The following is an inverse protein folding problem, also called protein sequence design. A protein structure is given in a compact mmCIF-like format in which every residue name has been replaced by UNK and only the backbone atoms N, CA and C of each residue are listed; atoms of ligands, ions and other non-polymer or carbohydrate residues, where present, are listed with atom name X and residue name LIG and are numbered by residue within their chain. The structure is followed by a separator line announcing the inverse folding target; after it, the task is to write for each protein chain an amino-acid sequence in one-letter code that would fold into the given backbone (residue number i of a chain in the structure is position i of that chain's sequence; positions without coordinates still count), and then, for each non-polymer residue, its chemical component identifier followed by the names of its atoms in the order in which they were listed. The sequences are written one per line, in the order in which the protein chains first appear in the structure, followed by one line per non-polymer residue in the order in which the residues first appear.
data_IF_611482640850
#
_entry.id   IF_611482640850
#
_cell.length_a   1.000
_cell.length_b   1.000
_cell.length_c   1.000
_cell.angle_alpha   90.00
_cell.angle_beta   90.00
_cell.angle_gamma   90.00
#
_symmetry.space_group_name_H-M   'P 1'
#
loop_
_entity.id
_entity.type
_entity.pdbx_description
1 polymer ?
#
# COMPACT_ATOMS: atom_id res chain seq x y z
N UNK A 1 12.77 -1.22 11.53
CA UNK A 1 14.21 -1.42 11.46
C UNK A 1 14.31 0.20 12.02
N UNK A 2 15.79 0.48 11.96
CA UNK A 2 16.46 1.23 12.75
C UNK A 2 16.19 2.97 11.77
N UNK A 3 16.00 2.87 10.67
CA UNK A 3 15.30 3.71 9.51
C UNK A 3 14.13 4.40 9.66
N UNK A 4 12.77 3.03 10.68
CA UNK A 4 11.89 3.47 10.55
C UNK A 4 12.04 4.67 12.04
N UNK A 5 12.86 4.08 12.70
CA UNK A 5 12.49 4.83 14.01
C UNK A 5 13.29 6.23 13.93
N UNK A 6 14.11 6.36 12.95
CA UNK A 6 14.61 7.62 12.53
C UNK A 6 13.32 8.64 12.04
N UNK A 7 13.07 8.19 10.78
CA UNK A 7 11.79 8.84 10.25
C UNK A 7 10.70 9.26 11.40
N UNK A 8 10.54 8.69 11.93
CA UNK A 8 9.21 8.99 13.48
C UNK A 8 9.90 10.05 13.63
N UNK A 9 11.12 10.42 14.28
CA UNK A 9 11.60 11.30 14.65
C UNK A 9 11.64 13.10 13.92
N UNK A 10 12.20 12.32 12.51
CA UNK A 10 12.36 13.33 11.30
C UNK A 10 11.37 13.65 10.49
N UNK A 11 10.13 14.20 10.80
CA UNK A 11 8.90 14.38 9.92
C UNK A 11 9.32 15.48 9.25
N UNK A 12 7.98 15.91 8.36
CA UNK A 12 8.38 16.92 7.15
C UNK A 12 7.54 17.82 8.08
N UNK A 13 7.77 18.98 8.30
CA UNK A 13 7.71 19.94 9.16
C UNK A 13 8.45 20.20 10.58
N UNK A 14 8.87 19.24 10.62
CA UNK A 14 10.13 19.41 12.03
C UNK A 14 10.79 20.87 12.09
N UNK A 15 10.68 21.50 12.76
CA UNK A 15 11.04 23.05 12.94
C UNK A 15 12.51 22.56 13.82
N UNK A 16 12.43 22.32 14.68
CA UNK A 16 13.89 21.35 15.46
C UNK A 16 14.70 20.60 15.23
N UNK A 17 16.05 20.86 15.44
CA UNK A 17 17.17 19.73 15.29
C UNK A 17 17.02 18.23 16.33
N UNK A 18 17.27 17.37 15.20
CA UNK A 18 16.81 16.27 15.85
C UNK A 18 18.53 15.40 15.86
N UNK A 19 18.62 15.25 17.08
CA UNK A 19 20.22 14.48 17.41
C UNK A 19 19.30 13.21 18.14
N UNK A 20 20.57 12.05 16.96
CA UNK A 20 19.92 11.10 16.91
C UNK A 20 21.72 10.19 17.80
N UNK A 21 21.25 9.83 18.92
CA UNK A 21 22.42 9.01 19.54
C UNK A 21 22.82 7.31 19.16
N UNK A 22 23.54 6.52 18.59
CA UNK A 22 23.67 4.99 18.68
C UNK A 22 24.33 4.79 19.64
N UNK A 23 23.78 4.10 20.49
CA UNK A 23 24.76 3.53 21.29
C UNK A 23 25.37 2.15 20.65
N UNK A 24 26.32 1.53 20.63
CA UNK A 24 27.19 0.39 20.23
C UNK A 24 28.29 -0.06 20.77
N UNK A 25 28.40 -1.63 20.83
CA UNK A 25 29.35 -1.94 21.41
C UNK A 25 30.62 -2.63 20.62
N UNK A 26 31.82 -2.36 20.81
CA UNK A 26 33.09 -2.68 19.67
C UNK A 26 32.80 -3.80 19.08
N UNK A 27 31.93 -5.32 19.09
CA UNK A 27 31.68 -6.31 18.90
C UNK A 27 30.59 -6.53 18.03
N UNK A 28 29.87 -4.99 17.68
CA UNK A 28 29.18 -4.48 16.34
C UNK A 28 29.50 -4.04 15.40
N UNK A 29 30.91 -4.01 15.09
CA UNK A 29 31.32 -3.19 13.57
C UNK A 29 30.52 -3.55 12.61
N UNK A 30 30.09 -5.20 12.44
CA UNK A 30 29.70 -5.39 11.18
C UNK A 30 28.44 -4.60 10.67
N UNK A 31 27.73 -4.40 12.19
CA UNK A 31 26.39 -3.38 12.31
C UNK A 31 26.33 -2.17 12.11
N UNK A 32 27.54 -1.47 12.39
CA UNK A 32 27.79 -0.24 11.93
C UNK A 32 27.94 0.18 10.17
N UNK A 33 29.21 -0.83 9.80
CA UNK A 33 29.22 -1.11 8.21
C UNK A 33 27.69 -0.98 7.58
N UNK A 34 27.31 -2.32 7.58
CA UNK A 34 25.85 -2.08 7.00
C UNK A 34 24.86 -0.84 7.53
N UNK A 35 24.97 -0.06 8.34
CA UNK A 35 24.34 1.19 8.51
C UNK A 35 25.22 2.04 8.11
N UNK A 36 25.69 2.38 7.67
CA UNK A 36 26.69 3.40 7.26
C UNK A 36 26.30 3.35 5.19
N UNK A 37 26.58 2.05 5.22
CA UNK A 37 26.20 1.62 3.44
C UNK A 37 24.63 1.65 3.41
N UNK A 38 24.06 1.35 4.31
CA UNK A 38 22.68 1.86 3.79
C UNK A 38 21.81 3.21 3.44
N UNK A 39 22.88 3.84 4.79
CA UNK A 39 22.71 5.52 4.93
C UNK A 39 23.43 6.20 3.54
N UNK A 40 24.53 5.60 2.95
CA UNK A 40 25.33 5.66 1.89
C UNK A 40 23.95 5.79 0.34
N UNK A 41 23.50 4.86 0.50
CA UNK A 41 22.75 4.20 -1.08
C UNK A 41 21.65 5.11 -0.96
N UNK A 42 20.67 5.45 0.35
CA UNK A 42 19.65 6.03 0.92
C UNK A 42 20.26 7.94 0.28
N UNK A 43 20.84 8.16 0.83
CA UNK A 43 21.51 9.83 0.46
C UNK A 43 21.51 9.63 -1.03
N UNK A 44 22.30 8.87 -1.78
CA UNK A 44 22.29 8.69 -3.09
C UNK A 44 21.32 8.51 -3.79
N UNK A 45 19.97 7.79 -3.50
CA UNK A 45 18.65 7.59 -3.72
C UNK A 45 17.98 8.92 -3.56
N UNK A 46 18.32 9.59 -2.78
CA UNK A 46 17.47 10.91 -2.35
C UNK A 46 17.95 12.15 -3.33
N UNK A 47 19.24 12.20 -3.74
CA UNK A 47 20.07 13.03 -3.95
C UNK A 47 19.52 12.67 -5.95
N UNK A 48 19.52 11.41 -6.56
CA UNK A 48 19.07 10.74 -7.68
C UNK A 48 17.52 11.20 -7.89
N UNK A 49 16.51 11.61 -6.48
CA UNK A 49 15.29 11.53 -6.89
C UNK A 49 15.39 13.33 -6.48
N UNK A 50 15.92 14.25 -5.94
CA UNK A 50 15.99 15.79 -5.90
C UNK A 50 16.85 16.02 -7.62
N UNK A 51 17.51 15.27 -8.12
CA UNK A 51 18.06 15.89 -9.44
C UNK A 51 16.76 15.17 -10.15
N UNK A 52 16.32 14.34 -10.20
CA UNK A 52 15.23 13.74 -11.13
C UNK A 52 13.79 14.89 -10.91
N UNK A 53 13.43 15.49 -9.72
CA UNK A 53 12.20 16.38 -9.61
C UNK A 53 13.13 17.54 -10.19
N UNK A 54 13.97 18.12 -10.22
CA UNK A 54 14.45 19.38 -10.44
C UNK A 54 14.83 19.51 -12.03
N UNK A 55 14.97 18.52 -13.07
CA UNK A 55 15.07 17.79 -14.41
C UNK A 55 13.33 18.12 -14.68
N UNK A 56 12.74 17.72 -13.88
CA UNK A 56 11.29 17.96 -14.08
C UNK A 56 10.26 18.82 -13.93
N UNK A 57 10.97 19.98 -12.99
CA UNK A 57 10.35 21.02 -12.57
C UNK A 57 10.19 22.10 -14.26
N UNK A 58 11.26 22.00 -14.97
CA UNK A 58 10.99 22.85 -15.97
C UNK A 58 9.89 22.23 -17.05
N UNK A 59 9.38 20.68 -17.23
CA UNK A 59 8.57 20.65 -18.73
C UNK A 59 7.13 19.58 -18.32
N UNK A 60 7.67 18.61 -16.85
CA UNK A 60 6.61 17.31 -16.60
C UNK A 60 6.28 17.61 -14.95
N UNK A 61 5.43 18.43 -14.15
CA UNK A 61 4.77 17.66 -13.64
C UNK A 61 3.75 16.70 -13.68
N UNK A 62 3.98 15.81 -13.08
CA UNK A 62 3.37 14.55 -12.99
C UNK A 62 4.23 13.50 -13.89
N UNK A 63 4.93 12.70 -13.13
CA UNK A 63 5.67 11.32 -13.06
C UNK A 63 6.47 10.53 -12.21
N UNK A 64 5.73 11.28 -10.77
CA UNK A 64 5.93 10.80 -9.25
C UNK A 64 4.92 9.32 -9.71
N UNK A 65 5.54 8.24 -10.35
CA UNK A 65 4.99 6.70 -9.14
C UNK A 65 4.06 6.22 -10.83
N UNK A 66 4.22 6.31 -12.34
CA UNK A 66 3.76 5.41 -13.07
C UNK A 66 4.24 4.24 -12.82
N UNK A 67 3.34 3.15 -12.38
CA UNK A 67 3.18 1.43 -12.10
C UNK A 67 4.14 1.37 -13.92
N UNK A 68 4.95 0.76 -14.08
CA UNK A 68 5.38 0.08 -15.12
C UNK A 68 4.00 -0.73 -15.74
N UNK A 69 3.04 0.03 -16.86
CA UNK A 69 2.04 -0.45 -16.84
C UNK A 69 2.13 -2.13 -17.92
N UNK A 70 1.90 -2.90 -17.96
CA UNK A 70 2.05 -4.08 -18.94
C UNK A 70 1.11 -4.92 -18.94
N UNK A 71 1.15 -5.15 -20.60
CA UNK A 71 -0.30 -5.28 -20.73
C UNK A 71 -0.07 -7.04 -22.19
N UNK A 72 -0.72 -7.78 -21.52
CA UNK A 72 -0.65 -9.03 -22.36
C UNK A 72 -2.26 -9.32 -22.69
N UNK A 73 -2.54 -9.59 -24.05
CA UNK A 73 -3.56 -10.00 -24.54
C UNK A 73 -3.94 -10.93 -25.65
N UNK A 74 -4.55 -11.99 -25.20
CA UNK A 74 -5.27 -13.12 -26.41
C UNK A 74 -6.46 -13.15 -26.80
N UNK A 75 -7.15 -13.88 -27.59
CA UNK A 75 -8.35 -14.25 -27.47
C UNK A 75 -9.38 -14.27 -26.22
N UNK A 76 -8.57 -15.24 -25.01
CA UNK A 76 -9.26 -15.71 -24.12
C UNK A 76 -9.21 -15.10 -22.91
N UNK A 77 -8.17 -14.31 -22.80
CA UNK A 77 -7.63 -13.31 -21.54
C UNK A 77 -6.92 -12.05 -21.60
N UNK A 78 -7.02 -10.80 -20.81
CA UNK A 78 -6.21 -10.03 -20.67
C UNK A 78 -5.40 -9.45 -19.49
N UNK A 79 -4.09 -9.52 -19.60
CA UNK A 79 -3.46 -9.71 -18.41
C UNK A 79 -3.06 -7.87 -18.19
N UNK A 80 -3.26 -7.11 -17.15
CA UNK A 80 -2.67 -6.06 -16.85
C UNK A 80 -2.03 -6.05 -15.65
N UNK A 81 -0.81 -5.25 -15.35
CA UNK A 81 -0.05 -4.97 -14.29
C UNK A 81 -0.03 -3.68 -14.19
N UNK A 82 -0.31 -3.14 -13.36
CA UNK A 82 -0.40 -1.29 -13.25
C UNK A 82 -1.51 -1.31 -11.70
N UNK A 83 -1.87 -0.26 -11.35
CA UNK A 83 -2.57 0.41 -10.31
C UNK A 83 -3.97 0.01 -10.65
N UNK A 84 -4.66 -1.02 -9.85
CA UNK A 84 -5.68 -1.64 -10.20
C UNK A 84 -6.49 -0.63 -10.01
N UNK A 85 -6.72 0.73 -9.05
CA UNK A 85 -8.17 1.52 -8.77
C UNK A 85 -8.29 2.76 -10.54
N UNK A 86 -6.79 2.44 -11.02
CA UNK A 86 -6.66 3.92 -12.17
C UNK A 86 -6.80 2.12 -13.50
N UNK A 87 -6.36 0.96 -13.33
CA UNK A 87 -7.14 0.12 -14.46
C UNK A 87 -8.40 -0.25 -14.79
N UNK A 88 -9.01 -0.44 -13.29
CA UNK A 88 -10.38 -0.78 -13.46
C UNK A 88 -11.32 0.59 -14.16
N UNK A 89 -11.17 1.33 -14.57
CA UNK A 89 -11.54 2.42 -14.90
C UNK A 89 -12.11 2.46 -16.34
N UNK A 90 -10.85 1.61 -17.27
CA UNK A 90 -11.42 1.27 -18.35
C UNK A 90 -11.59 0.08 -18.31
N UNK A 91 -12.52 -1.04 -17.49
CA UNK A 91 -13.28 -1.62 -17.57
C UNK A 91 -14.98 -1.15 -17.67
N UNK A 92 -15.89 -1.85 -18.77
CA UNK A 92 -17.12 -1.23 -19.23
C UNK A 92 -17.73 -1.68 -17.58
N UNK A 93 -19.19 -0.74 -17.60
CA UNK A 93 -19.86 -0.98 -16.73
C UNK A 93 -21.03 -1.71 -16.97
N UNK A 94 -21.34 -2.71 -15.77
CA UNK A 94 -21.90 -3.87 -15.73
C UNK A 94 -21.64 -4.89 -16.87
N UNK A 95 -20.15 -5.38 -16.97
CA UNK A 95 -19.12 -6.17 -17.83
C UNK A 95 -18.43 -7.04 -17.02
N UNK A 96 -18.90 -7.24 -15.71
CA UNK A 96 -18.28 -8.20 -15.08
C UNK A 96 -18.62 -9.72 -14.39
N UNK A 97 -18.64 -10.46 -14.83
CA UNK A 97 -19.96 -11.56 -13.89
C UNK A 97 -19.20 -12.14 -12.69
N UNK A 98 -17.85 -12.39 -12.43
CA UNK A 98 -17.31 -12.47 -10.80
C UNK A 98 -15.85 -11.86 -10.71
N UNK A 99 -15.89 -11.19 -9.55
CA UNK A 99 -14.41 -10.95 -9.57
C UNK A 99 -14.17 -11.73 -8.11
N UNK A 100 -12.63 -12.27 -7.96
CA UNK A 100 -12.07 -12.98 -7.11
C UNK A 100 -10.59 -12.19 -6.91
N UNK A 101 -10.37 -11.62 -5.50
CA UNK A 101 -9.30 -11.20 -5.11
C UNK A 101 -9.13 -11.35 -3.79
N UNK A 102 -7.73 -11.01 -3.40
CA UNK A 102 -7.27 -10.69 -2.01
C UNK A 102 -6.82 -9.50 -1.69
N UNK A 103 -7.21 -8.67 -1.20
CA UNK A 103 -6.87 -7.35 -0.77
C UNK A 103 -5.31 -7.00 -0.13
N UNK A 104 -4.71 -6.16 -0.33
CA UNK A 104 -3.68 -6.09 1.05
C UNK A 104 -3.89 -6.31 2.69
N UNK A 105 -3.04 -6.44 3.44
CA UNK A 105 -3.76 -6.93 4.72
C UNK A 105 -3.33 -5.46 5.47
N UNK A 106 -3.76 -4.56 5.09
CA UNK A 106 -3.71 -2.79 5.51
C UNK A 106 -2.19 -3.20 5.84
N UNK A 107 -1.93 -2.54 7.03
CA UNK A 107 -0.47 -2.14 7.41
C UNK A 107 0.75 -3.26 7.97
N UNK A 108 -0.27 -4.86 7.48
CA UNK A 108 0.43 -6.04 8.03
C UNK A 108 1.69 -5.93 7.18
N UNK A 109 1.57 -5.90 5.88
CA UNK A 109 2.95 -5.98 4.71
C UNK A 109 3.23 -4.84 3.75
N UNK A 110 4.00 -4.28 3.41
CA UNK A 110 4.75 -2.97 2.51
C UNK A 110 4.93 -3.66 1.45
N UNK A 111 4.20 -3.81 0.24
CA UNK A 111 4.77 -4.60 -0.86
C UNK A 111 5.89 -4.44 -1.62
N UNK A 112 5.66 -2.49 -1.47
CA UNK A 112 6.43 -1.75 -2.79
C UNK A 112 6.03 -0.23 -2.13
N UNK A 113 7.81 0.58 -2.34
CA UNK A 113 7.55 2.25 -1.93
C UNK A 113 6.45 2.89 -2.68
N UNK A 114 5.72 2.64 -3.39
CA UNK A 114 4.96 3.54 -4.09
C UNK A 114 4.02 4.00 -3.31
N UNK A 115 3.31 5.25 -3.31
CA UNK A 115 2.47 5.86 -2.52
C UNK A 115 0.93 5.31 -2.85
N UNK A 116 0.94 4.74 -3.72
CA UNK A 116 -0.56 4.23 -4.29
C UNK A 116 -1.04 2.80 -3.80
N UNK A 117 0.43 2.33 -3.19
CA UNK A 117 0.22 0.71 -2.62
C UNK A 117 -0.45 0.90 -1.38
N UNK A 118 -1.66 0.70 -1.28
CA UNK A 118 -2.11 0.43 0.14
C UNK A 118 -2.01 -0.29 1.33
N UNK A 119 -0.76 -1.18 1.19
CA UNK A 119 0.21 -1.38 2.08
C UNK A 119 1.24 -0.92 2.81
N UNK A 120 0.98 0.29 2.40
CA UNK A 120 1.71 1.65 2.88
C UNK A 120 1.04 2.43 3.81
N UNK A 121 -0.37 1.99 4.00
CA UNK A 121 -1.58 2.96 4.94
C UNK A 121 -0.79 3.23 6.05
N UNK A 122 -1.04 4.46 6.42
CA UNK A 122 -0.70 4.24 8.14
C UNK A 122 -0.95 3.52 9.13
N UNK A 123 -2.41 3.71 8.68
CA UNK A 123 -3.53 2.58 9.80
C UNK A 123 -4.88 2.36 9.35
N UNK A 124 -5.59 1.33 9.42
CA UNK A 124 -6.64 0.63 9.04
C UNK A 124 -7.56 1.54 8.62
N UNK A 125 -7.90 2.97 8.98
CA UNK A 125 -8.91 4.37 8.56
C UNK A 125 -8.61 4.35 7.25
N UNK A 126 -6.84 4.77 7.57
CA UNK A 126 -6.50 5.44 5.35
C UNK A 126 -6.36 4.19 4.37
N UNK A 127 -6.10 2.98 5.42
CA UNK A 127 -6.32 1.54 4.30
C UNK A 127 -7.89 1.56 3.44
N UNK A 128 -8.68 1.22 4.76
CA UNK A 128 -10.20 1.67 4.11
C UNK A 128 -10.72 2.80 3.01
N UNK A 129 -10.10 3.84 3.70
CA UNK A 129 -10.18 5.02 2.84
C UNK A 129 -9.71 4.77 1.31
N UNK A 130 -8.83 4.55 0.78
CA UNK A 130 -7.88 3.94 -0.14
C UNK A 130 -8.40 2.64 -0.88
N UNK A 131 -8.88 1.57 -0.17
CA UNK A 131 -9.81 0.41 -0.56
C UNK A 131 -11.03 0.81 -1.36
N UNK A 132 -11.64 2.07 -0.40
CA UNK A 132 -12.77 2.77 -0.78
C UNK A 132 -13.07 2.92 -2.55
N UNK A 133 -12.15 3.56 -2.89
CA UNK A 133 -11.98 3.77 -4.51
C UNK A 133 -12.32 2.69 -5.18
N UNK A 134 -11.48 1.45 -4.93
CA UNK A 134 -11.47 0.03 -5.80
C UNK A 134 -12.82 -0.41 -5.24
N UNK A 135 -13.34 -0.61 -4.27
CA UNK A 135 -14.68 -1.08 -4.16
C UNK A 135 -16.11 -0.59 -4.67
N UNK A 136 -16.31 0.89 -5.50
CA UNK A 136 -16.65 2.16 -6.13
C UNK A 136 -16.96 1.21 -7.42
N UNK A 137 -15.90 1.19 -7.56
CA UNK A 137 -15.49 1.16 -9.04
C UNK A 137 -15.84 -0.58 -9.20
N UNK A 138 -15.31 -1.53 -8.52
CA UNK A 138 -16.15 -2.74 -8.46
C UNK A 138 -17.62 -3.33 -8.32
N UNK A 139 -18.33 -1.77 -7.44
CA UNK A 139 -19.68 -2.13 -7.67
C UNK A 139 -20.12 -1.56 -9.32
N UNK A 140 -19.32 -0.38 -9.90
CA UNK A 140 -19.71 0.13 -11.21
C UNK A 140 -19.59 -1.69 -12.26
N UNK A 141 -18.38 -1.97 -12.31
CA UNK A 141 -18.46 -2.55 -13.21
C UNK A 141 -18.91 -4.30 -13.03
N UNK A 142 -19.26 -4.79 -12.14
CA UNK A 142 -19.98 -5.87 -11.97
C UNK A 142 -21.76 -5.92 -12.04
N UNK A 143 -21.93 -6.69 -12.89
CA UNK A 143 -23.42 -7.03 -13.51
C UNK A 143 -23.89 -7.63 -12.40
N UNK A 144 -25.20 -6.84 -12.28
CA UNK A 144 -26.47 -7.30 -11.56
C UNK A 144 -26.76 -8.93 -10.78
N UNK A 145 -26.51 -8.69 -9.71
CA UNK A 145 -26.92 -10.44 -8.77
C UNK A 145 -25.81 -10.89 -9.02
N UNK A 146 -24.33 -10.54 -9.68
CA UNK A 146 -23.27 -11.57 -9.21
C UNK A 146 -21.81 -11.14 -8.42
N UNK A 147 -21.00 -11.80 -7.68
CA UNK A 147 -20.64 -12.03 -6.93
C UNK A 147 -19.13 -11.61 -7.00
N UNK A 148 -19.01 -11.46 -5.80
CA UNK A 148 -17.73 -10.61 -5.82
C UNK A 148 -16.93 -11.82 -4.40
N UNK A 149 -15.91 -11.97 -4.67
CA UNK A 149 -15.31 -13.05 -3.86
C UNK A 149 -14.11 -12.76 -3.09
N UNK A 150 -13.84 -12.27 -1.63
CA UNK A 150 -12.92 -11.72 -1.39
C UNK A 150 -12.42 -12.64 -0.14
N UNK A 151 -10.93 -12.41 -0.71
CA UNK A 151 -9.91 -13.86 0.43
C UNK A 151 -9.58 -12.66 1.17
N UNK A 152 -9.86 -12.78 2.69
CA UNK A 152 -8.88 -12.43 3.40
C UNK A 152 -9.13 -12.68 5.07
N UNK A 153 -8.52 -12.70 5.98
CA UNK A 153 -8.38 -13.14 7.56
C UNK A 153 -8.33 -12.41 8.22
N UNK A 154 -8.59 -12.35 9.63
CA UNK A 154 -8.67 -11.41 10.81
C UNK A 154 -7.26 -11.11 10.68
N UNK A 155 -6.91 -10.37 11.24
CA UNK A 155 -5.72 -9.83 11.51
C UNK A 155 -4.77 -10.21 13.04
N UNK A 156 -3.65 -10.70 13.12
CA UNK A 156 -2.98 -10.83 14.74
C UNK A 156 -2.89 -9.71 15.11
N UNK A 157 -3.06 -9.58 16.67
CA UNK A 157 -2.75 -8.28 17.22
C UNK A 157 -1.66 -8.42 18.02
N UNK A 158 -0.56 -8.08 18.06
CA UNK A 158 0.62 -8.25 18.56
C UNK A 158 1.11 -7.14 19.72
N UNK A 159 1.15 -8.15 21.06
CA UNK A 159 1.43 -7.46 22.50
C UNK A 159 2.45 -6.55 22.41
N UNK A 160 3.30 -6.75 21.11
CA UNK A 160 4.04 -5.35 21.44
C UNK A 160 3.77 -4.20 21.01
N UNK A 161 2.76 -4.33 19.96
CA UNK A 161 2.53 -2.95 18.97
C UNK A 161 1.30 -2.49 20.04
N UNK A 162 0.28 -2.94 20.38
CA UNK A 162 -0.97 -3.00 21.40
C UNK A 162 -1.24 -3.30 22.59
N UNK A 163 -0.62 -4.15 23.50
CA UNK A 163 -0.23 -4.16 24.60
C UNK A 163 -1.07 -5.39 25.06
N UNK A 164 -1.49 -6.02 24.07
CA UNK A 164 -2.66 -7.16 24.37
C UNK A 164 -2.25 -8.01 23.41
N UNK A 165 -2.61 -9.73 23.48
CA UNK A 165 -2.80 -10.52 21.85
C UNK A 165 -4.15 -10.76 21.98
N UNK A 166 -4.65 -10.78 20.65
CA UNK A 166 -5.72 -11.58 20.28
C UNK A 166 -5.94 -10.80 18.52
N UNK A 167 -6.83 -10.83 17.95
CA UNK A 167 -7.47 -10.99 16.17
C UNK A 167 -7.81 -9.69 16.19
N UNK A 168 -7.70 -9.39 15.31
CA UNK A 168 -8.43 -7.93 14.72
C UNK A 168 -9.31 -8.53 14.04
N UNK A 169 -10.77 -8.14 13.57
CA UNK A 169 -11.97 -8.39 12.94
C UNK A 169 -11.44 -7.61 11.53
N UNK A 170 -10.91 -8.14 10.65
CA UNK A 170 -10.12 -7.10 9.40
C UNK A 170 -11.50 -7.69 8.56
N UNK A 171 -11.99 -9.00 8.15
CA UNK A 171 -12.89 -9.26 7.41
C UNK A 171 -14.20 -8.77 7.88
N UNK A 172 -14.46 -8.36 8.77
CA UNK A 172 -15.61 -7.82 9.42
C UNK A 172 -15.50 -6.24 8.61
N UNK A 173 -14.38 -5.67 9.01
CA UNK A 173 -14.09 -4.08 8.16
C UNK A 173 -14.28 -3.93 6.91
N UNK A 174 -13.65 -5.17 6.18
CA UNK A 174 -13.61 -5.29 4.52
C UNK A 174 -15.40 -6.08 4.15
N UNK A 175 -16.40 -6.43 4.71
CA UNK A 175 -17.55 -6.73 4.74
C UNK A 175 -18.03 -5.48 4.82
N UNK A 176 -18.10 -4.52 5.87
CA UNK A 176 -18.83 -3.28 6.43
C UNK A 176 -18.75 -2.34 5.05
N UNK A 177 -17.52 -2.15 4.23
CA UNK A 177 -17.12 -1.34 3.57
C UNK A 177 -17.41 -1.85 2.01
N UNK A 178 -18.04 -3.07 1.85
CA UNK A 178 -18.27 -3.38 0.86
C UNK A 178 -20.01 -3.36 0.51
N UNK A 179 -20.73 -3.05 1.94
CA UNK A 179 -21.99 -2.67 2.25
C UNK A 179 -22.01 -1.14 2.16
N UNK A 180 -21.41 -0.57 2.69
CA UNK A 180 -21.39 0.39 2.77
C UNK A 180 -21.43 1.50 1.55
N UNK A 181 -20.72 0.78 0.14
CA UNK A 181 -20.89 0.62 -1.35
C UNK A 181 -21.95 0.64 -1.82
N UNK A 182 -22.73 -0.74 -1.24
CA UNK A 182 -24.24 -0.65 -2.22
C UNK A 182 -24.07 -2.28 -2.16
N UNK A 183 -23.06 -3.39 -1.84
CA UNK A 183 -23.42 -4.69 -2.05
C UNK A 183 -24.08 -5.34 -1.26
N UNK A 184 -24.05 -6.07 -0.92
CA UNK A 184 -25.15 -7.41 0.11
C UNK A 184 -24.27 -8.38 0.07
N UNK A 185 -24.51 -8.90 1.42
CA UNK A 185 -23.26 -10.16 1.78
C UNK A 185 -24.31 -11.04 1.77
N UNK A 186 -23.23 -12.06 1.25
CA UNK A 186 -24.25 -13.72 0.44
C UNK A 186 -24.08 -14.69 1.89
N UNK A 187 -23.13 -14.87 1.42
CA UNK A 187 -21.91 -15.81 2.57
C UNK A 187 -20.84 -15.71 2.80
N UNK A 188 -20.19 -16.54 4.11
CA UNK A 188 -18.50 -16.49 4.38
C UNK A 188 -18.00 -18.14 4.06
N UNK A 189 -16.84 -18.41 3.38
CA UNK A 189 -16.58 -20.08 3.61
C UNK A 189 -15.37 -19.98 3.87
#
# INVERSE_FOLDING_TARGET
GLYQAIRRSYRFGQKNEVNIYLITTDTMANVKQAIDTKQKQFEIMQDEMAKAVNLNLAGQIMQVGQFDTTEENNEWYSIQRGDCVQLIQNVKDESIGLSVFSPPFAELYTYSNHLEDMGNSKDYNEFLTQFSFLIRELYRVMMQGRNVAVHCMDLPIQKGKEGFIGLRDFSGMILKAFEDAGFVYASRV
#
